data_IF_806788799381
#
_entry.id   IF_806788799381
#
_cell.length_a   1.000
_cell.length_b   1.000
_cell.length_c   1.000
_cell.angle_alpha   90.00
_cell.angle_beta   90.00
_cell.angle_gamma   90.00
#
_symmetry.space_group_name_H-M   'P 1'
#
loop_
_entity.id
_entity.type
_entity.pdbx_description
1 polymer ?
#
# COMPACT_ATOMS: atom_id res chain seq x y z
N UNK A 1 5.54 13.09 3.21
CA UNK A 1 5.91 13.52 4.50
C UNK A 1 4.65 12.76 5.63
N UNK A 2 3.57 13.18 5.89
CA UNK A 2 2.72 13.01 6.82
C UNK A 2 2.42 11.31 6.72
N UNK A 3 2.61 10.79 5.37
CA UNK A 3 2.17 9.33 5.22
C UNK A 3 3.41 8.61 5.81
N UNK A 4 4.72 8.60 5.66
CA UNK A 4 5.79 8.43 5.73
C UNK A 4 6.26 8.13 7.51
N UNK A 5 5.44 9.78 7.88
CA UNK A 5 5.52 9.76 9.35
C UNK A 5 4.59 8.76 10.40
N UNK A 6 3.67 8.85 9.90
CA UNK A 6 2.65 7.94 10.48
C UNK A 6 3.18 6.60 9.94
N UNK A 7 3.81 6.28 9.32
CA UNK A 7 4.00 4.59 9.06
C UNK A 7 5.00 4.37 9.86
N UNK A 8 5.93 5.02 10.22
CA UNK A 8 7.38 5.29 11.15
C UNK A 8 6.15 5.17 12.49
N UNK A 9 5.48 5.46 12.83
CA UNK A 9 4.72 5.44 14.31
C UNK A 9 3.62 4.44 14.19
N UNK A 10 3.05 4.00 13.14
CA UNK A 10 2.15 2.85 13.29
C UNK A 10 2.76 1.26 14.15
N UNK A 11 2.13 0.92 15.10
CA UNK A 11 2.44 -0.33 15.28
C UNK A 11 2.15 -1.72 15.20
N UNK A 12 2.07 -1.97 13.75
CA UNK A 12 2.22 -3.71 13.30
C UNK A 12 2.18 -4.44 14.06
N UNK A 13 1.52 -5.97 13.94
CA UNK A 13 2.26 -6.82 14.68
C UNK A 13 3.41 -7.52 14.30
N UNK A 14 3.95 -7.11 13.28
CA UNK A 14 5.38 -7.51 12.63
C UNK A 14 6.50 -6.47 12.18
N UNK A 15 7.61 -6.78 12.13
CA UNK A 15 8.49 -6.04 11.84
C UNK A 15 8.35 -5.90 9.78
N UNK A 16 8.28 -6.96 9.40
CA UNK A 16 7.74 -6.99 7.94
C UNK A 16 6.24 -6.31 7.41
N UNK A 17 5.85 -6.72 8.36
CA UNK A 17 4.51 -5.59 8.05
C UNK A 17 4.63 -3.82 8.21
N UNK A 18 5.98 -3.69 9.44
CA UNK A 18 6.01 -1.84 9.67
C UNK A 18 6.59 -2.03 8.23
N UNK A 19 7.79 -2.69 7.62
CA UNK A 19 8.21 -2.68 6.63
C UNK A 19 8.19 -2.83 5.44
N UNK A 20 6.82 -2.98 5.31
CA UNK A 20 6.03 -3.29 4.34
C UNK A 20 5.02 -1.90 3.64
N UNK A 21 4.47 -1.29 5.12
CA UNK A 21 3.83 -0.11 5.48
C UNK A 21 4.00 1.17 5.02
N UNK A 22 6.12 1.27 5.57
CA UNK A 22 6.54 2.55 5.03
C UNK A 22 6.78 2.51 3.79
N UNK A 23 6.99 1.06 3.19
CA UNK A 23 7.32 1.21 1.87
C UNK A 23 6.20 1.85 1.19
N UNK A 24 5.09 1.66 1.20
CA UNK A 24 3.64 1.84 0.58
C UNK A 24 3.58 3.10 1.02
N UNK A 25 3.70 3.95 2.50
CA UNK A 25 3.80 4.73 2.39
C UNK A 25 4.80 6.07 1.83
N UNK A 26 5.67 5.40 1.22
CA UNK A 26 7.04 6.19 0.72
C UNK A 26 6.09 6.60 -1.01
N UNK A 27 5.64 5.62 -1.50
CA UNK A 27 5.07 5.13 -2.86
C UNK A 27 3.88 5.75 -3.12
N UNK A 28 2.98 6.98 -1.97
CA UNK A 28 1.79 7.50 -2.08
C UNK A 28 1.69 8.47 -3.12
N UNK A 29 0.52 8.22 -3.90
CA UNK A 29 0.46 9.19 -4.74
C UNK A 29 -0.97 10.26 -3.99
N UNK A 30 -0.57 11.17 -3.84
CA UNK A 30 -1.38 12.02 -2.87
C UNK A 30 -3.12 12.75 -3.85
N UNK A 31 -3.97 11.86 -3.80
CA UNK A 31 -5.10 12.35 -4.36
C UNK A 31 -5.67 13.73 -3.00
N UNK A 32 -6.08 14.67 -2.92
CA UNK A 32 -6.65 15.52 -2.03
C UNK A 32 -7.06 14.62 -0.43
N UNK A 33 -7.81 13.86 -0.90
CA UNK A 33 -7.98 13.27 0.46
C UNK A 33 -8.35 11.35 0.69
N UNK A 34 -7.52 11.04 -0.10
CA UNK A 34 -7.73 9.52 0.22
C UNK A 34 -6.13 8.65 0.68
N UNK A 35 -4.93 9.20 0.60
CA UNK A 35 -3.69 9.20 0.89
C UNK A 35 -3.50 7.94 0.39
N UNK A 36 -3.55 7.64 -1.20
CA UNK A 36 -3.57 6.19 -1.83
C UNK A 36 -1.82 6.04 -1.94
N UNK A 37 -1.99 5.21 -1.66
CA UNK A 37 -0.32 4.03 -2.02
C UNK A 37 -0.77 3.22 -3.74
N UNK A 38 0.24 3.87 -4.38
CA UNK A 38 -0.01 2.80 -6.00
C UNK A 38 1.25 2.37 -6.13
N UNK A 39 1.67 0.56 -5.64
CA UNK A 39 2.59 0.29 -5.52
C UNK A 39 2.91 -1.50 -6.22
N UNK A 40 3.67 -1.68 -7.24
CA UNK A 40 3.89 -2.82 -7.61
C UNK A 40 4.60 -3.48 -6.84
N UNK A 41 3.80 -4.81 -6.72
CA UNK A 41 3.85 -5.86 -5.82
C UNK A 41 5.37 -6.35 -5.80
N UNK A 42 6.35 -6.66 -6.72
CA UNK A 42 8.24 -7.00 -6.93
C UNK A 42 8.41 -5.84 -6.32
N UNK A 43 8.37 -4.50 -6.40
CA UNK A 43 8.40 -3.32 -5.74
C UNK A 43 8.57 -3.62 -4.18
N UNK A 44 7.70 -3.90 -3.62
CA UNK A 44 7.61 -4.03 -2.34
C UNK A 44 7.78 -5.24 -1.79
N UNK A 45 8.01 -6.30 -2.18
CA UNK A 45 8.75 -7.46 -2.13
C UNK A 45 10.59 -7.18 -1.88
N UNK A 46 10.81 -6.58 -2.74
CA UNK A 46 12.01 -5.94 -2.76
C UNK A 46 12.34 -4.95 -1.60
N UNK A 47 11.84 -4.10 -1.70
CA UNK A 47 11.79 -3.04 -0.17
C UNK A 47 11.69 -3.90 0.70
N UNK A 48 11.05 -4.98 1.41
CA UNK A 48 10.36 -5.58 2.52
C UNK A 48 11.10 -6.92 2.55
N UNK A 49 12.82 -7.12 2.26
CA UNK A 49 13.30 -8.23 2.78
C UNK A 49 12.94 -9.19 1.68
N UNK A 50 13.05 -9.19 0.46
CA UNK A 50 12.92 -10.07 -0.89
C UNK A 50 12.16 -11.34 -0.70
N UNK A 51 10.81 -10.85 -0.28
CA UNK A 51 10.04 -11.81 0.23
C UNK A 51 9.30 -12.97 -1.28
N UNK A 52 8.58 -13.83 -0.96
CA UNK A 52 7.95 -14.65 -2.03
C UNK A 52 6.48 -13.50 -2.13
N UNK A 53 5.76 -14.31 -3.38
CA UNK A 53 4.41 -13.49 -3.31
C UNK A 53 3.50 -13.76 -2.59
N UNK A 54 3.53 -14.79 -1.86
CA UNK A 54 2.47 -15.75 -0.90
C UNK A 54 3.22 -14.82 0.63
N UNK A 55 4.16 -14.69 0.63
CA UNK A 55 4.87 -14.20 2.13
C UNK A 55 3.96 -12.24 1.95
N UNK A 56 4.25 -12.12 1.38
CA UNK A 56 3.99 -10.52 1.02
C UNK A 56 2.35 -10.60 1.10
N UNK A 57 1.60 -11.35 0.26
CA UNK A 57 -0.20 -11.22 0.68
C UNK A 57 -0.74 -11.67 1.82
N UNK A 58 0.06 -12.42 2.96
CA UNK A 58 0.01 -12.83 3.68
C UNK A 58 -0.04 -11.91 4.61
N UNK A 59 1.70 -10.81 4.72
CA UNK A 59 1.36 -9.60 5.11
C UNK A 59 0.77 -7.90 4.74
N UNK A 60 0.28 -7.99 3.44
CA UNK A 60 -1.11 -7.36 2.89
C UNK A 60 -2.01 -7.53 3.74
N UNK A 61 -2.60 -8.77 3.88
CA UNK A 61 -4.12 -8.97 4.74
C UNK A 61 -3.87 -9.18 5.94
N UNK A 62 -2.66 -8.92 6.64
CA UNK A 62 -2.63 -8.73 8.08
C UNK A 62 -2.67 -7.39 8.30
N UNK A 63 -2.16 -6.45 7.74
CA UNK A 63 -2.33 -4.85 7.42
C UNK A 63 -3.56 -4.37 7.54
N UNK A 64 -4.28 -5.27 6.27
CA UNK A 64 -5.98 -4.50 6.36
C UNK A 64 -6.74 -5.24 6.99
N UNK A 65 -6.24 -7.01 8.16
CA UNK A 65 -6.63 -7.04 9.23
C UNK A 65 -6.57 -6.07 9.90
N UNK A 66 -5.83 -5.45 11.02
CA UNK A 66 -5.04 -4.70 11.79
C UNK A 66 -6.01 -3.08 10.95
N UNK A 67 -6.34 -3.09 10.22
CA UNK A 67 -7.19 -1.73 9.53
C UNK A 67 -5.99 -0.73 9.34
N UNK A 68 -4.86 -0.57 8.89
CA UNK A 68 -3.82 0.30 8.65
C UNK A 68 -4.24 0.10 7.01
N UNK A 69 -4.39 -0.92 6.11
CA UNK A 69 -5.03 -0.68 4.82
C UNK A 69 -5.93 -1.13 4.34
N UNK A 70 -6.38 -0.64 2.95
CA UNK A 70 -7.86 -0.99 2.49
C UNK A 70 -8.07 -0.66 1.26
N UNK A 71 -7.90 -2.21 0.43
CA UNK A 71 -7.89 -2.22 -1.14
C UNK A 71 -8.74 -0.70 -1.64
N UNK A 72 -7.96 -0.68 -2.66
CA UNK A 72 -8.97 0.74 -3.18
C UNK A 72 -9.12 -0.01 -4.68
N UNK A 73 -10.13 0.04 -5.06
CA UNK A 73 -10.88 -0.62 -6.47
C UNK A 73 -11.36 0.78 -7.15
N UNK A 74 -10.74 1.04 -8.04
CA UNK A 74 -11.26 2.15 -9.12
C UNK A 74 -10.56 1.32 -10.02
N UNK A 75 -11.29 0.98 -10.98
CA UNK A 75 -11.12 0.67 -12.36
C UNK A 75 -11.24 1.43 -13.67
N UNK A 76 -11.91 2.35 -13.33
CA UNK A 76 -12.55 3.31 -15.01
C UNK A 76 -12.18 4.79 -14.25
N UNK A 77 -11.70 5.28 -12.95
CA UNK A 77 -11.35 6.67 -12.64
C UNK A 77 -9.88 6.45 -12.99
N UNK A 78 -9.25 7.67 -12.56
CA UNK A 78 -7.79 8.14 -12.70
C UNK A 78 -6.86 7.31 -12.00
N UNK A 79 -7.33 6.39 -11.01
CA UNK A 79 -6.29 5.48 -10.35
C UNK A 79 -6.22 4.06 -11.02
N UNK A 80 -7.22 3.80 -11.80
CA UNK A 80 -7.27 2.94 -12.60
C UNK A 80 -6.88 2.95 -13.85
N UNK A 81 -6.65 3.62 -14.69
CA UNK A 81 -5.95 4.40 -15.61
C UNK A 81 -4.61 4.34 -15.37
N UNK A 82 -4.20 5.06 -14.27
CA UNK A 82 -2.98 5.11 -13.90
C UNK A 82 -2.11 3.34 -13.55
N UNK A 83 -2.67 2.60 -12.96
CA UNK A 83 -2.32 0.99 -12.72
C UNK A 83 -2.19 0.41 -14.04
N UNK A 84 -3.19 0.74 -15.25
CA UNK A 84 -3.49 0.26 -16.58
C UNK A 84 -1.94 0.93 -17.13
N UNK A 85 -1.73 1.86 -16.77
CA UNK A 85 -0.56 2.69 -17.55
C UNK A 85 1.05 1.74 -17.09
N UNK A 86 0.60 1.69 -15.16
CA UNK A 86 2.11 1.05 -14.69
C UNK A 86 1.93 -0.51 -14.96
N UNK A 87 0.93 -1.09 -15.38
CA UNK A 87 1.22 -2.38 -15.55
C UNK A 87 1.35 -2.77 -17.10
N UNK A 88 1.56 -1.75 -18.09
CA UNK A 88 2.07 -1.53 -19.48
C UNK A 88 3.46 -1.57 -19.15
N UNK A 89 3.82 -0.17 -18.93
CA UNK A 89 5.24 0.26 -18.90
C UNK A 89 6.19 -0.34 -17.60
N UNK A 90 5.65 -0.73 -17.11
CA UNK A 90 6.46 -1.05 -15.55
C UNK A 90 6.08 -2.51 -14.94
N UNK A 91 5.90 -3.29 -16.15
CA UNK A 91 5.34 -4.77 -16.25
C UNK A 91 6.30 -5.52 -14.96
N UNK A 92 7.83 -5.31 -15.54
CA UNK A 92 8.70 -5.96 -14.46
C UNK A 92 8.37 -5.57 -13.00
N UNK A 93 8.01 -4.24 -13.10
CA UNK A 93 7.84 -3.97 -10.71
C UNK A 93 6.30 -4.65 -10.74
N UNK A 94 5.76 -4.76 -12.13
CA UNK A 94 4.09 -5.40 -11.30
C UNK A 94 3.91 -6.56 -10.76
N UNK A 95 2.62 -6.95 -10.50
CA UNK A 95 1.61 -6.67 -10.93
C UNK A 95 1.22 -5.39 -9.84
N UNK A 96 0.48 -3.93 -10.65
CA UNK A 96 0.32 -2.82 -9.39
C UNK A 96 -1.14 -3.02 -9.37
N UNK A 97 -0.88 -2.44 -7.99
CA UNK A 97 -2.22 -2.24 -7.01
C UNK A 97 -2.50 -0.83 -6.31
N UNK A 98 -3.49 -0.20 -6.09
CA UNK A 98 -3.92 0.59 -5.31
C UNK A 98 -4.03 0.01 -4.10
N UNK A 99 -3.86 0.59 -2.40
CA UNK A 99 -4.79 0.82 -1.43
C UNK A 99 -4.61 2.12 -0.37
N UNK A 100 -5.14 2.36 0.16
CA UNK A 100 -5.62 3.42 0.73
C UNK A 100 -4.62 3.34 2.06
N UNK A 101 -4.46 4.19 2.47
CA UNK A 101 -3.85 4.32 4.04
C UNK A 101 -4.10 4.87 4.93
N UNK A 102 -4.69 4.61 6.15
CA UNK A 102 -5.65 4.28 6.87
C UNK A 102 -4.65 5.46 7.91
N UNK A 103 -4.32 7.18 7.73
CA UNK A 103 -3.56 7.39 8.56
C UNK A 103 -3.96 7.53 9.62
N UNK A 104 -5.10 8.49 9.62
CA UNK A 104 -6.28 9.17 10.46
C UNK A 104 -6.80 8.22 11.90
N UNK A 105 -6.82 6.98 11.45
CA UNK A 105 -6.85 6.17 13.15
C UNK A 105 -8.52 6.28 13.28
N UNK A 106 -9.86 5.68 12.20
CA UNK A 106 -10.78 5.24 12.66
C UNK A 106 -11.79 6.55 12.69
N UNK A 107 -12.16 6.59 11.34
CA UNK A 107 -13.63 6.90 11.20
C UNK A 107 -14.63 5.50 11.61
N UNK A 108 -14.67 4.85 12.97
CA UNK A 108 -15.68 4.05 13.82
C UNK A 108 -16.00 4.87 14.19
N UNK A 109 -16.97 6.25 14.35
CA UNK A 109 -18.42 6.90 14.37
C UNK A 109 -19.48 5.90 14.11
N UNK A 110 -19.92 5.48 14.54
CA UNK A 110 -21.33 5.03 14.91
C UNK A 110 -21.76 3.35 14.42
#
# INVERSE_FOLDING_TARGET
MKTVEWAWNSDPDTPDEKLVLVAMARDTYRTPLEALAIVGSRVLRHAACDMTPAELDAVLASLERQGYITPYEDTDGPVGRRIGILNREHAQEGPWKAWRLNIDGKETER
#
